data_IF_358954749792
#
_entry.id   IF_358954749792
#
_cell.length_a   1.000
_cell.length_b   1.000
_cell.length_c   1.000
_cell.angle_alpha   90.00
_cell.angle_beta   90.00
_cell.angle_gamma   90.00
#
_symmetry.space_group_name_H-M   'P 1'
#
loop_
_entity.id
_entity.type
_entity.pdbx_description
1 polymer ?
#
# COMPACT_ATOMS: atom_id res chain seq x y z
N UNK A 1 -23.42 -10.30 1.16
CA UNK A 1 -22.97 -11.09 0.08
C UNK A 1 -21.43 -11.74 0.64
N UNK A 2 -20.83 -12.90 0.79
CA UNK A 2 -19.75 -13.50 1.83
C UNK A 2 -18.65 -12.82 1.09
N UNK A 3 -17.61 -12.36 1.72
CA UNK A 3 -16.58 -11.53 1.65
C UNK A 3 -15.87 -12.83 1.05
N UNK A 4 -14.89 -12.70 -0.33
CA UNK A 4 -13.95 -13.35 -0.66
C UNK A 4 -13.03 -13.65 0.47
N UNK A 5 -13.16 -14.82 1.20
CA UNK A 5 -12.00 -15.19 2.47
C UNK A 5 -10.28 -15.30 1.74
N UNK A 6 -9.50 -14.03 1.59
CA UNK A 6 -8.54 -13.78 0.61
C UNK A 6 -7.12 -15.10 1.67
N UNK A 7 -7.66 -15.78 2.07
CA UNK A 7 -6.43 -16.91 2.81
C UNK A 7 -5.91 -17.72 2.04
N UNK A 8 -6.21 -17.81 0.35
CA UNK A 8 -5.32 -18.28 -0.46
C UNK A 8 -5.47 -17.83 -2.12
N UNK A 9 -5.86 -16.71 -2.02
CA UNK A 9 -5.77 -15.67 -3.62
C UNK A 9 -5.15 -14.59 -3.61
N UNK A 10 -4.36 -14.21 -3.92
CA UNK A 10 -4.19 -12.87 -4.52
C UNK A 10 -5.21 -11.87 -4.95
N UNK A 11 -5.98 -11.04 -4.32
CA UNK A 11 -7.15 -9.73 -4.75
C UNK A 11 -6.42 -9.36 -5.84
N UNK A 12 -7.45 -9.59 -7.14
CA UNK A 12 -7.25 -8.78 -8.82
C UNK A 12 -7.15 -7.15 -8.22
N UNK A 13 -6.90 -6.70 -9.59
CA UNK A 13 -7.10 -4.90 -9.39
C UNK A 13 -8.28 -4.38 -9.40
N UNK A 14 -9.02 -5.59 -10.03
CA UNK A 14 -10.51 -5.51 -10.33
C UNK A 14 -11.83 -5.75 -9.39
N UNK A 15 -11.36 -6.56 -8.56
CA UNK A 15 -11.67 -7.12 -7.12
C UNK A 15 -11.00 -5.98 -5.87
N UNK A 16 -10.28 -5.62 -6.25
CA UNK A 16 -10.20 -4.62 -5.59
C UNK A 16 -10.87 -3.05 -5.72
N UNK A 17 -10.71 -2.92 -7.14
CA UNK A 17 -11.38 -1.33 -7.35
C UNK A 17 -13.41 -1.77 -6.97
N UNK A 18 -13.83 -3.33 -7.12
CA UNK A 18 -14.81 -3.91 -6.78
C UNK A 18 -15.04 -3.26 -5.38
N UNK A 19 -14.63 -3.45 -4.13
CA UNK A 19 -14.42 -3.74 -2.95
C UNK A 19 -13.98 -2.01 -2.62
N UNK A 20 -13.27 -1.41 -3.03
CA UNK A 20 -13.14 0.01 -2.97
C UNK A 20 -14.24 1.47 -3.51
N UNK A 21 -15.77 0.61 -4.25
CA UNK A 21 -16.64 0.88 -3.84
C UNK A 21 -17.48 0.95 -3.44
N UNK A 22 -17.50 -0.20 -2.04
CA UNK A 22 -18.05 0.13 -1.07
C UNK A 22 -16.99 0.42 0.19
N UNK A 23 -15.62 0.32 -0.08
CA UNK A 23 -14.89 0.84 0.85
C UNK A 23 -14.20 2.09 0.17
N UNK A 24 -14.86 3.08 0.52
CA UNK A 24 -13.36 3.91 -0.57
C UNK A 24 -12.60 4.48 0.48
N UNK A 25 -11.05 4.27 0.21
CA UNK A 25 -10.10 5.18 0.61
C UNK A 25 -10.44 6.78 1.19
N UNK A 26 -10.02 7.46 1.73
CA UNK A 26 -9.65 8.84 2.08
C UNK A 26 -8.04 8.82 1.14
N UNK A 27 -7.96 10.07 1.18
CA UNK A 27 -6.77 10.73 0.38
C UNK A 27 -5.23 9.80 1.00
N UNK A 28 -5.41 9.95 2.65
CA UNK A 28 -4.35 10.13 3.76
C UNK A 28 -4.43 8.26 3.63
N UNK A 29 -5.21 7.74 3.41
CA UNK A 29 -5.36 5.85 3.29
C UNK A 29 -4.36 6.04 2.08
N UNK A 30 -4.64 6.68 0.73
CA UNK A 30 -4.00 6.36 -0.29
C UNK A 30 -2.29 6.75 -0.08
N UNK A 31 -2.18 7.56 0.75
CA UNK A 31 -0.90 8.18 1.05
C UNK A 31 -0.13 6.89 1.97
N UNK A 32 -0.66 6.31 2.69
CA UNK A 32 -0.19 5.09 3.16
C UNK A 32 0.16 3.48 2.37
N UNK A 33 -0.81 3.65 1.31
CA UNK A 33 -0.46 2.26 0.52
C UNK A 33 1.01 2.56 -0.48
N UNK A 34 0.93 3.94 -1.09
CA UNK A 34 2.47 4.54 -1.48
C UNK A 34 3.50 4.59 -0.66
N UNK A 35 2.99 4.79 0.62
CA UNK A 35 4.78 4.62 1.53
C UNK A 35 4.75 2.89 1.38
N UNK A 36 3.48 2.06 1.83
CA UNK A 36 3.65 0.67 1.92
C UNK A 36 4.44 0.53 0.34
N UNK A 37 4.22 0.48 -0.69
CA UNK A 37 4.66 0.27 -1.95
C UNK A 37 6.47 0.65 -1.98
N UNK A 38 6.70 1.67 -1.70
CA UNK A 38 7.88 2.50 -1.66
C UNK A 38 8.48 1.56 -0.72
N UNK A 39 8.35 1.21 0.44
CA UNK A 39 9.05 0.01 1.14
C UNK A 39 8.96 -1.15 0.42
N UNK A 40 8.14 -1.84 -0.07
CA UNK A 40 8.10 -3.16 -0.75
C UNK A 40 9.41 -2.65 -2.01
N UNK A 41 9.91 -1.60 -2.81
CA UNK A 41 10.60 -1.27 -3.47
C UNK A 41 11.66 -1.08 -2.70
N UNK A 42 12.21 -0.48 -1.68
CA UNK A 42 13.35 -0.52 -1.43
C UNK A 42 13.51 -1.54 -0.28
N UNK A 43 12.56 -2.75 -0.19
CA UNK A 43 13.11 -4.22 0.56
C UNK A 43 13.10 -4.04 1.82
N UNK A 44 12.29 -2.83 2.32
CA UNK A 44 12.20 -2.81 4.10
C UNK A 44 10.56 -3.31 4.37
N UNK A 45 9.72 -3.51 3.21
CA UNK A 45 8.68 -4.25 3.64
C UNK A 45 8.65 -5.75 4.95
N UNK A 46 8.23 -5.39 5.71
CA UNK A 46 7.74 -6.74 6.73
C UNK A 46 6.87 -7.05 7.04
N UNK A 47 5.51 -6.98 5.62
CA UNK A 47 4.50 -7.50 5.63
C UNK A 47 4.80 -8.96 5.21
N UNK A 48 3.63 -9.69 5.16
CA UNK A 48 3.95 -11.08 4.64
C UNK A 48 3.73 -10.85 2.93
N UNK A 49 4.57 -11.67 2.12
CA UNK A 49 4.53 -11.54 0.84
C UNK A 49 3.28 -11.15 0.49
N UNK A 50 1.96 -11.82 0.77
CA UNK A 50 0.67 -11.64 0.80
C UNK A 50 0.11 -10.04 1.20
N UNK A 51 0.33 -9.40 2.27
CA UNK A 51 0.41 -8.15 2.19
C UNK A 51 1.43 -7.35 1.53
N UNK A 52 2.26 -7.80 1.14
CA UNK A 52 3.07 -6.63 -0.22
C UNK A 52 2.85 -6.64 -1.30
N UNK A 53 1.85 -8.04 -1.98
CA UNK A 53 1.16 -7.76 -2.88
C UNK A 53 -0.16 -7.38 -2.95
N UNK A 54 -0.92 -7.44 -1.77
CA UNK A 54 -2.10 -6.73 -1.45
C UNK A 54 -1.36 -5.01 -1.67
N UNK A 55 -0.43 -4.48 -1.06
CA UNK A 55 -0.46 -3.24 -1.77
C UNK A 55 0.03 -2.56 -3.20
N UNK A 56 0.71 -3.35 -4.02
CA UNK A 56 0.92 -3.23 -5.05
C UNK A 56 -0.58 -3.45 -5.77
N UNK A 57 -1.33 -4.10 -5.64
CA UNK A 57 -2.89 -4.61 -6.25
C UNK A 57 -3.45 -2.98 -6.01
N UNK A 58 -3.57 -2.89 -4.92
CA UNK A 58 -4.01 -1.28 -4.25
C UNK A 58 -3.33 -0.14 -4.90
N UNK A 59 -2.07 -0.24 -5.63
CA UNK A 59 -1.88 1.48 -6.75
C UNK A 59 -1.84 0.75 -7.21
N UNK A 60 -2.05 -0.20 -8.56
CA UNK A 60 -2.61 -0.60 -9.52
C UNK A 60 -3.90 -0.25 -9.49
N UNK A 61 -4.92 -0.29 -8.87
CA UNK A 61 -5.77 -0.10 -8.71
C UNK A 61 -6.19 1.35 -8.68
N UNK A 62 -5.19 2.24 -8.27
CA UNK A 62 -5.10 3.69 -7.92
C UNK A 62 -4.67 4.55 -9.41
N UNK A 63 -4.05 3.66 -9.98
CA UNK A 63 -3.10 3.92 -11.18
C UNK A 63 -4.53 3.68 -12.40
N UNK A 64 -5.63 2.78 -12.22
CA UNK A 64 -6.42 2.66 -13.37
C UNK A 64 -8.09 3.20 -12.82
N UNK A 65 -7.77 4.02 -11.61
CA UNK A 65 -9.06 4.61 -11.50
C UNK A 65 -9.04 6.28 -11.28
N UNK A 66 -7.83 6.51 -11.39
CA UNK A 66 -7.28 7.51 -11.51
C UNK A 66 -6.97 8.35 -9.84
N UNK A 67 -7.33 7.29 -8.66
CA UNK A 67 -7.05 8.28 -7.69
C UNK A 67 -5.96 8.57 -7.15
N UNK A 68 -6.14 10.17 -5.84
CA UNK A 68 -5.21 11.12 -5.56
C UNK A 68 -5.55 11.26 -4.86
N UNK A 69 -4.08 11.70 -4.34
CA UNK A 69 -3.25 12.10 -3.21
C UNK A 69 -1.77 12.66 -3.29
N UNK A 70 -1.67 13.36 -2.01
CA UNK A 70 -0.16 14.31 -1.46
C UNK A 70 1.23 13.24 -1.94
N UNK A 71 1.01 12.06 -1.72
CA UNK A 71 2.27 11.33 -2.46
C UNK A 71 1.91 10.28 -3.75
N UNK A 72 0.65 10.31 -4.44
CA UNK A 72 0.39 9.89 -5.34
C UNK A 72 0.94 11.13 -6.19
N UNK A 73 0.49 12.01 -6.24
CA UNK A 73 1.03 12.84 -7.12
C UNK A 73 2.71 13.09 -6.93
N UNK A 74 3.34 13.18 -5.73
CA UNK A 74 4.86 13.11 -5.23
C UNK A 74 5.56 11.87 -6.22
N UNK A 75 5.46 10.81 -5.94
CA UNK A 75 5.79 9.96 -6.24
C UNK A 75 5.50 8.75 -6.74
N UNK A 76 4.36 8.90 -7.67
CA UNK A 76 3.69 7.68 -8.03
C UNK A 76 4.39 7.73 -9.75
N UNK A 77 4.94 8.47 -10.33
CA UNK A 77 6.22 8.47 -11.75
C UNK A 77 7.31 7.94 -11.12
N UNK A 78 7.81 7.99 -9.92
CA UNK A 78 9.30 7.45 -9.64
C UNK A 78 8.83 5.66 -9.37
N UNK A 79 7.32 5.50 -8.61
CA UNK A 79 7.27 4.16 -8.19
C UNK A 79 6.62 3.49 -9.81
N UNK A 80 5.81 4.40 -10.59
CA UNK A 80 6.06 3.76 -12.08
C UNK A 80 6.97 3.25 -12.60
N UNK A 81 8.24 4.28 -12.59
CA UNK A 81 9.53 4.05 -13.52
C UNK A 81 10.55 2.71 -12.49
N UNK A 82 10.31 2.34 -11.45
CA UNK A 82 10.83 1.04 -10.41
C UNK A 82 10.19 -0.17 -10.63
N UNK A 83 8.84 0.02 -11.09
CA UNK A 83 8.33 -1.33 -11.26
C UNK A 83 8.69 -1.95 -12.72
N UNK A 84 9.26 -0.91 -13.47
CA UNK A 84 10.13 -1.58 -14.60
C UNK A 84 11.49 -2.17 -14.58
N UNK A 85 12.33 -1.36 -14.21
CA UNK A 85 13.56 -1.65 -13.97
C UNK A 85 14.19 -0.59 -12.75
N UNK A 86 14.98 -1.23 -11.89
CA UNK A 86 15.62 -0.46 -10.71
C UNK A 86 16.93 -0.76 -10.71
N UNK A 87 17.81 0.72 -11.01
CA UNK A 87 19.43 1.34 -11.05
C UNK A 87 20.03 1.67 -9.66
N UNK A 88 21.03 1.33 -9.94
CA UNK A 88 21.76 2.43 -8.66
C UNK A 88 21.37 3.83 -8.09
N UNK A 89 20.73 4.24 -8.89
CA UNK A 89 20.51 5.97 -8.80
C UNK A 89 18.93 5.71 -8.14
N UNK A 90 18.09 4.79 -9.41
CA UNK A 90 16.46 4.73 -8.64
C UNK A 90 16.26 3.98 -7.15
N UNK A 91 17.39 3.02 -6.78
CA UNK A 91 17.43 2.49 -5.51
C UNK A 91 17.45 4.10 -4.63
N UNK A 92 18.33 4.80 -4.69
CA UNK A 92 18.79 5.72 -3.36
C UNK A 92 17.40 6.56 -4.06
N UNK A 93 16.99 6.79 -5.30
CA UNK A 93 15.76 7.64 -4.82
C UNK A 93 14.34 6.78 -4.12
N UNK A 94 14.28 5.62 -4.45
CA UNK A 94 13.23 5.43 -3.48
C UNK A 94 13.47 5.26 -2.06
N UNK A 95 14.78 4.95 -1.66
CA UNK A 95 15.21 4.72 -0.27
C UNK A 95 14.92 6.13 0.23
N UNK A 96 14.93 7.66 -0.60
CA UNK A 96 14.30 8.94 0.14
C UNK A 96 13.37 8.75 0.03
N UNK A 97 12.53 8.58 -1.34
CA UNK A 97 10.91 8.79 -1.70
C UNK A 97 10.44 8.16 0.27
N UNK A 98 11.00 7.12 0.65
CA UNK A 98 10.15 5.99 1.44
C UNK A 98 10.13 6.53 2.79
N UNK A 99 11.77 7.51 2.94
CA UNK A 99 11.74 7.99 4.27
C UNK A 99 10.56 9.73 4.28
N UNK A 100 10.64 10.20 3.29
CA UNK A 100 9.66 11.15 3.11
C UNK A 100 7.93 11.12 3.20
N UNK A 101 8.17 9.96 2.65
CA UNK A 101 6.84 9.15 2.96
C UNK A 101 6.54 9.07 4.11
N UNK A 102 6.75 7.95 4.75
CA UNK A 102 7.21 7.50 6.31
C UNK A 102 6.73 8.88 7.13
N UNK A 103 7.95 9.88 7.11
CA UNK A 103 7.87 11.51 7.62
C UNK A 103 6.41 12.34 7.31
N UNK A 104 5.59 11.78 6.13
CA UNK A 104 4.35 12.32 6.52
C UNK A 104 3.68 12.32 7.20
N UNK A 105 3.26 10.79 7.28
CA UNK A 105 2.25 9.99 7.66
C UNK A 105 1.92 10.31 8.90
N UNK A 106 1.05 10.80 9.15
CA UNK A 106 0.71 10.55 10.76
C UNK A 106 0.90 9.35 11.49
N UNK A 107 1.60 8.63 12.49
CA UNK A 107 1.71 7.38 12.89
C UNK A 107 0.06 6.69 12.86
N UNK A 108 -0.84 7.45 13.85
CA UNK A 108 -2.37 7.39 14.00
C UNK A 108 -3.13 6.69 12.73
N UNK A 109 -2.57 7.38 11.58
CA UNK A 109 -3.23 7.50 9.80
C UNK A 109 -3.06 6.15 9.92
N UNK A 110 -1.40 5.63 9.71
CA UNK A 110 -1.45 4.23 9.84
C UNK A 110 -1.37 3.09 10.43
N UNK A 111 -1.52 3.29 11.50
CA UNK A 111 -2.02 2.16 12.14
C UNK A 111 -3.72 2.01 12.20
N UNK A 112 -4.82 3.18 12.40
CA UNK A 112 -6.11 3.66 11.36
C UNK A 112 -6.04 2.44 10.24
N UNK A 113 -5.19 2.52 9.21
CA UNK A 113 -5.73 1.98 7.89
C UNK A 113 -5.21 0.84 7.91
N UNK A 114 -3.82 0.32 8.91
CA UNK A 114 -3.89 -1.55 8.90
C UNK A 114 -5.00 -2.33 9.72
N UNK A 115 -4.91 -1.42 10.70
CA UNK A 115 -6.43 -1.75 11.43
C UNK A 115 -8.13 -1.98 10.41
N UNK A 116 -7.76 -1.48 9.32
CA UNK A 116 -9.08 -1.84 8.40
C UNK A 116 -8.94 -2.63 7.76
N UNK A 117 -7.90 -2.34 7.34
CA UNK A 117 -7.50 -3.70 6.24
C UNK A 117 -7.41 -5.18 6.73
N UNK A 118 -7.02 -4.80 7.90
CA UNK A 118 -7.12 -6.44 9.11
C UNK A 118 -8.61 -6.26 9.46
N UNK A 119 -9.45 -5.99 9.72
CA UNK A 119 -11.27 -5.88 10.10
C UNK A 119 -11.43 -6.50 8.80
N UNK A 120 -10.95 -6.22 7.22
CA UNK A 120 -11.65 -6.74 6.06
C UNK A 120 -11.15 -7.60 5.60
N UNK A 121 -10.43 -8.42 6.77
CA UNK A 121 -9.45 -9.87 6.28
C UNK A 121 -8.48 -9.30 5.49
N UNK A 122 -8.44 -8.72 4.47
CA UNK A 122 -7.39 -7.82 3.58
C UNK A 122 -5.59 -8.26 3.68
N UNK A 123 -5.82 -8.02 5.15
CA UNK A 123 -4.70 -8.48 5.92
C UNK A 123 -4.61 -9.22 6.77
N UNK A 124 -3.55 -10.09 6.81
CA UNK A 124 -3.39 -11.85 7.85
C UNK A 124 -2.88 -10.71 9.09
N UNK A 125 -4.27 -11.26 10.31
CA UNK A 125 -3.44 -10.65 12.01
C UNK A 125 -2.01 -10.74 12.07
N UNK A 126 -1.08 -10.27 11.66
CA UNK A 126 -0.07 -10.29 11.75
C UNK A 126 0.07 -9.88 13.21
N UNK A 127 0.37 -10.43 14.27
CA UNK A 127 1.23 -10.07 15.84
C UNK A 127 2.42 -9.16 15.03
N UNK A 128 3.03 -8.67 16.79
CA UNK A 128 3.65 -7.45 16.63
C UNK A 128 2.76 -5.97 16.36
N UNK A 129 2.22 -5.37 17.40
CA UNK A 129 2.86 -5.50 18.99
C UNK A 129 1.50 -5.09 20.10
N UNK A 130 1.13 -5.45 20.57
CA UNK A 130 0.19 -4.65 22.15
C UNK A 130 2.51 -4.52 22.25
N UNK A 131 2.46 -3.33 22.67
CA UNK A 131 3.42 -2.57 23.35
C UNK A 131 2.75 -1.57 24.80
N UNK A 132 2.80 -2.47 25.99
CA UNK A 132 2.13 -1.73 26.99
C UNK A 132 1.97 -0.24 27.43
#
# INVERSE_FOLDING_TARGET
MPYPNPAHSPLTPEQAAQWLTTHPFSPQEWDCVVAAVLKVLDGKCKMSPAGGALMAVMWETAQATGQQSDLIARFGALITQAQDEIDAMLQIAIHQARQDAEAHIPKAVMKGFKGRLKQAGLLAGGAEEQAA
#
